data_IF_556952123867
#
_entry.id   IF_556952123867
#
_cell.length_a   1.000
_cell.length_b   1.000
_cell.length_c   1.000
_cell.angle_alpha   90.00
_cell.angle_beta   90.00
_cell.angle_gamma   90.00
#
_symmetry.space_group_name_H-M   'P 1'
#
loop_
_entity.id
_entity.type
_entity.pdbx_description
1 polymer ?
#
# COMPACT_ATOMS: atom_id res chain seq x y z
N UNK A 1 -7.16 -17.54 -6.90
CA UNK A 1 -8.59 -16.62 -6.12
C UNK A 1 -7.58 -16.68 -4.97
N UNK A 2 -7.56 -15.13 -4.26
CA UNK A 2 -7.51 -14.30 -3.24
C UNK A 2 -8.67 -14.49 -2.60
N UNK A 3 -8.89 -15.31 -1.78
CA UNK A 3 -10.25 -14.93 -0.85
C UNK A 3 -9.94 -13.76 0.37
N UNK A 4 -11.43 -12.87 0.43
CA UNK A 4 -11.20 -12.00 0.75
C UNK A 4 -10.82 -11.55 1.62
N UNK A 5 -9.31 -10.80 1.88
CA UNK A 5 -8.06 -10.67 3.02
C UNK A 5 -8.08 -9.54 3.55
N UNK A 6 -8.07 -9.31 4.99
CA UNK A 6 -7.61 -8.48 5.83
C UNK A 6 -5.99 -8.77 6.06
N UNK A 7 -5.14 -7.76 5.51
CA UNK A 7 -3.99 -7.28 6.11
C UNK A 7 -3.85 -6.20 7.25
N UNK A 8 -2.70 -6.26 8.22
CA UNK A 8 -2.05 -5.92 9.06
C UNK A 8 -0.75 -5.96 8.23
N UNK A 9 -0.39 -4.45 7.81
CA UNK A 9 0.96 -3.75 7.41
C UNK A 9 1.43 -4.26 9.24
N UNK A 10 2.71 -4.42 8.91
CA UNK A 10 3.34 -5.06 9.88
C UNK A 10 5.04 -4.15 9.70
N UNK A 11 5.36 -3.59 8.73
CA UNK A 11 6.32 -2.38 8.10
C UNK A 11 6.01 -1.47 7.43
N UNK A 12 6.79 -0.69 7.36
CA UNK A 12 7.00 0.41 5.79
C UNK A 12 8.75 0.47 6.21
N UNK A 13 9.42 0.28 5.57
CA UNK A 13 10.77 0.20 5.23
C UNK A 13 11.20 1.33 4.28
N UNK A 14 11.50 2.84 4.42
CA UNK A 14 12.11 3.10 3.51
C UNK A 14 13.89 2.90 3.28
N UNK A 15 14.43 2.58 2.54
CA UNK A 15 15.62 1.98 2.10
C UNK A 15 16.37 3.65 1.39
N UNK A 16 16.47 4.51 1.54
CA UNK A 16 16.35 5.88 0.57
C UNK A 16 17.22 6.46 1.84
N UNK A 17 18.76 6.25 1.26
CA UNK A 17 19.93 6.64 1.98
C UNK A 17 19.64 8.25 2.82
N UNK A 18 19.70 8.43 3.65
CA UNK A 18 20.26 9.85 5.03
C UNK A 18 19.37 11.50 4.24
N UNK A 19 17.88 11.26 4.60
CA UNK A 19 17.43 12.75 4.49
C UNK A 19 16.26 12.42 5.98
N UNK A 20 16.71 14.05 6.54
CA UNK A 20 15.58 13.80 8.12
C UNK A 20 14.03 13.97 7.45
N UNK A 21 13.84 13.82 5.94
CA UNK A 21 12.29 13.70 5.72
C UNK A 21 11.96 12.63 5.23
N UNK A 22 12.46 11.36 5.32
CA UNK A 22 11.44 10.00 5.42
C UNK A 22 10.25 10.50 5.52
N UNK A 23 9.48 9.70 4.71
CA UNK A 23 7.80 9.77 4.57
C UNK A 23 7.84 7.95 5.31
N UNK A 24 6.88 8.30 6.22
CA UNK A 24 6.25 6.91 7.08
C UNK A 24 5.21 6.77 6.65
N UNK A 25 4.57 5.74 6.44
CA UNK A 25 3.54 5.47 6.53
C UNK A 25 3.16 4.26 7.36
N UNK A 26 2.22 4.62 8.59
CA UNK A 26 1.16 3.82 8.99
C UNK A 26 0.28 3.39 8.81
N UNK A 27 0.02 2.47 8.18
CA UNK A 27 -1.04 1.61 7.66
C UNK A 27 -2.07 1.42 8.51
N UNK A 28 -2.77 1.68 9.03
CA UNK A 28 -3.78 1.32 10.08
C UNK A 28 -4.35 -0.04 9.86
N UNK A 29 -5.17 -0.20 8.93
CA UNK A 29 -6.61 -0.89 8.15
C UNK A 29 -5.90 -1.54 6.75
N UNK A 30 -5.87 -2.05 5.77
CA UNK A 30 -6.16 -2.62 4.87
C UNK A 30 -6.74 -3.73 4.16
N UNK A 31 -7.98 -3.53 3.57
CA UNK A 31 -8.41 -4.70 2.87
C UNK A 31 -8.99 -4.87 1.68
N UNK A 32 -8.30 -5.95 1.49
CA UNK A 32 -8.49 -6.55 -0.15
C UNK A 32 -9.33 -7.65 -0.61
N UNK A 33 -10.17 -7.07 -1.57
CA UNK A 33 -11.43 -8.13 -1.87
C UNK A 33 -10.91 -9.31 -2.56
N UNK A 34 -11.60 -10.78 -2.77
CA UNK A 34 -11.21 -11.08 -4.11
C UNK A 34 -11.17 -10.39 -5.40
N UNK A 35 -11.63 -9.52 -5.67
CA UNK A 35 -11.32 -8.98 -7.43
C UNK A 35 -10.19 -7.82 -7.24
N UNK A 36 -9.27 -8.16 -5.67
CA UNK A 36 -8.20 -7.31 -6.02
C UNK A 36 -8.30 -5.93 -5.49
N UNK A 37 -9.81 -5.35 -5.08
CA UNK A 37 -9.92 -3.87 -5.04
C UNK A 37 -9.19 -3.92 -3.19
N UNK A 38 -8.60 -2.49 -3.07
CA UNK A 38 -8.10 -2.41 -2.24
C UNK A 38 -8.26 -1.35 -1.34
N UNK A 39 -8.71 -1.34 -0.10
CA UNK A 39 -9.42 -0.25 0.55
C UNK A 39 -8.29 -0.20 2.16
N UNK A 40 -8.34 1.05 2.70
CA UNK A 40 -7.87 1.61 3.71
C UNK A 40 -7.86 2.58 4.13
N UNK A 41 -6.92 2.91 5.36
CA UNK A 41 -6.62 4.09 6.21
C UNK A 41 -5.13 4.02 6.58
N UNK A 42 -4.64 5.18 6.41
CA UNK A 42 -2.94 5.35 6.75
C UNK A 42 -2.62 6.74 7.58
N UNK A 43 -1.78 6.91 8.35
CA UNK A 43 -1.19 8.18 8.81
C UNK A 43 -0.01 8.09 8.13
N UNK A 44 0.21 9.53 7.17
CA UNK A 44 1.64 9.45 7.04
C UNK A 44 2.16 10.53 7.60
N UNK A 45 3.39 10.58 8.25
CA UNK A 45 4.44 11.55 8.66
C UNK A 45 5.23 12.01 7.20
N UNK A 46 5.65 13.22 6.72
CA UNK A 46 6.45 13.51 5.88
C UNK A 46 6.67 14.78 5.85
N UNK A 47 8.37 15.20 6.18
CA UNK A 47 8.54 16.64 6.13
C UNK A 47 8.22 17.64 7.39
N UNK A 48 7.66 16.80 8.58
CA UNK A 48 6.88 16.86 9.73
C UNK A 48 5.91 17.47 9.68
N UNK A 49 4.98 17.19 9.06
CA UNK A 49 3.85 17.05 8.76
C UNK A 49 3.16 15.78 9.09
N UNK A 50 1.81 15.84 9.63
CA UNK A 50 1.25 14.78 9.67
C UNK A 50 -0.22 14.26 9.50
N UNK A 51 -0.57 13.70 8.13
CA UNK A 51 -2.29 13.86 7.82
C UNK A 51 -2.52 12.13 7.92
N UNK A 52 -3.77 12.54 8.35
CA UNK A 52 -4.26 10.82 8.23
C UNK A 52 -5.24 10.98 7.10
N UNK A 53 -5.14 9.73 6.38
CA UNK A 53 -5.56 9.50 5.00
C UNK A 53 -6.22 8.14 4.60
N UNK A 54 -7.11 8.18 3.29
CA UNK A 54 -7.61 7.10 3.35
C UNK A 54 -7.74 6.60 1.35
N UNK A 55 -7.13 5.15 1.35
CA UNK A 55 -6.60 4.83 -0.15
C UNK A 55 -7.82 3.75 -0.79
N UNK A 56 -7.97 3.82 -1.78
CA UNK A 56 -8.29 2.73 -2.59
C UNK A 56 -7.55 2.62 -3.65
N UNK A 57 -8.14 0.93 -4.59
CA UNK A 57 -7.12 1.03 -5.32
C UNK A 57 -7.27 -0.46 -5.52
N UNK A 58 -6.82 -1.38 -6.34
CA UNK A 58 -6.76 -2.38 -7.07
C UNK A 58 -4.84 -2.87 -7.11
N UNK A 59 -5.34 -4.29 -6.78
CA UNK A 59 -4.10 -5.76 -7.25
C UNK A 59 -4.28 -5.98 -7.98
N UNK A 60 -3.79 -6.60 -9.18
CA UNK A 60 -3.31 -7.09 -10.63
C UNK A 60 -2.35 -8.41 -10.25
N UNK A 61 -2.51 -9.65 -9.82
CA UNK A 61 -2.02 -10.15 -9.39
C UNK A 61 -2.25 -11.93 -10.11
N UNK A 62 -1.03 -12.11 -10.80
CA UNK A 62 -0.77 -13.00 -11.52
C UNK A 62 -0.76 -14.02 -10.87
N UNK A 63 -0.61 -15.40 -12.10
CA UNK A 63 -0.13 -16.39 -11.29
C UNK A 63 1.13 -17.35 -10.57
N UNK A 64 1.96 -16.35 -11.10
CA UNK A 64 2.94 -16.97 -9.82
C UNK A 64 3.13 -15.70 -8.67
N UNK A 65 2.48 -15.45 -8.28
CA UNK A 65 2.07 -14.34 -6.99
C UNK A 65 2.65 -13.39 -7.04
N UNK A 66 3.28 -12.70 -8.12
CA UNK A 66 3.68 -11.29 -8.40
C UNK A 66 2.25 -10.43 -9.40
N UNK A 67 2.61 -9.38 -8.50
CA UNK A 67 1.33 -8.70 -9.33
C UNK A 67 1.70 -7.01 -8.94
N UNK A 68 0.71 -5.91 -9.42
CA UNK A 68 1.23 -4.56 -9.62
C UNK A 68 -0.34 -4.23 -9.05
N UNK A 69 0.01 -3.24 -7.73
CA UNK A 69 -1.15 -2.41 -7.30
C UNK A 69 -0.99 -0.83 -7.94
N UNK A 70 -2.33 -0.24 -8.18
CA UNK A 70 -2.36 1.04 -8.43
C UNK A 70 -3.07 1.84 -7.30
N UNK A 71 -2.85 2.45 -6.39
CA UNK A 71 -3.34 3.22 -5.28
C UNK A 71 -3.71 4.64 -5.33
N UNK A 72 -4.86 4.78 -5.37
CA UNK A 72 -5.42 6.33 -4.62
C UNK A 72 -5.39 6.67 -3.46
N UNK A 73 -4.63 7.96 -3.29
CA UNK A 73 -4.52 8.62 -1.58
C UNK A 73 -5.29 9.76 -1.57
N UNK A 74 -6.12 9.95 -0.41
CA UNK A 74 -6.80 10.88 -0.47
C UNK A 74 -6.60 11.52 0.70
N UNK A 75 -6.64 12.69 1.21
CA UNK A 75 -6.36 13.54 2.28
C UNK A 75 -7.42 14.38 2.65
N UNK A 76 -8.51 14.18 3.95
CA UNK A 76 -9.86 14.78 3.84
C UNK A 76 -10.89 14.59 2.86
N UNK A 77 -10.90 13.32 1.77
CA UNK A 77 -11.47 12.88 0.40
C UNK A 77 -10.58 13.57 -1.01
N UNK A 78 -10.03 14.80 -0.47
CA UNK A 78 -9.25 14.96 -1.60
C UNK A 78 -8.45 14.14 -2.20
N UNK A 79 -7.77 13.84 -3.42
CA UNK A 79 -7.08 13.16 -4.10
C UNK A 79 -5.83 14.24 -4.22
N UNK A 80 -4.37 12.83 -2.99
CA UNK A 80 -3.86 13.82 -2.65
C UNK A 80 -2.23 13.11 -3.63
N UNK A 81 -2.66 11.71 -3.77
CA UNK A 81 -1.71 11.33 -4.75
C UNK A 81 -1.90 9.95 -5.61
N UNK A 82 -1.26 9.13 -6.62
CA UNK A 82 -1.45 8.02 -7.08
C UNK A 82 -0.52 7.42 -6.73
N UNK A 83 0.29 6.03 -6.47
CA UNK A 83 1.11 5.61 -6.14
C UNK A 83 0.86 4.13 -7.21
N UNK A 84 2.12 3.70 -8.13
CA UNK A 84 2.12 2.03 -8.36
C UNK A 84 2.99 1.64 -7.55
N UNK A 85 2.80 0.32 -7.32
CA UNK A 85 3.56 -0.43 -6.26
C UNK A 85 3.93 -1.85 -7.20
N UNK A 86 4.92 -2.56 -6.87
CA UNK A 86 5.37 -4.19 -7.42
C UNK A 86 4.55 -5.20 -5.97
N UNK A 87 3.96 -5.94 -6.29
CA UNK A 87 3.80 -6.52 -5.48
C UNK A 87 4.16 -8.09 -5.14
N UNK A 88 4.20 -8.93 -4.28
CA UNK A 88 4.62 -10.11 -4.42
C UNK A 88 3.52 -10.53 -3.00
N UNK A 89 3.04 -11.65 -3.39
CA UNK A 89 2.65 -12.72 -2.13
C UNK A 89 3.51 -13.96 -1.90
N UNK A 90 3.43 -14.01 -0.15
CA UNK A 90 4.35 -15.22 -0.20
C UNK A 90 3.62 -15.84 0.98
N UNK A 91 4.53 -16.54 1.61
CA UNK A 91 3.82 -17.62 3.00
C UNK A 91 2.22 -18.23 2.53
N UNK A 92 2.20 -18.57 0.86
CA UNK A 92 0.65 -19.07 1.24
C UNK A 92 -0.02 -17.93 0.92
N UNK A 93 0.26 -16.82 0.56
CA UNK A 93 -0.74 -15.82 0.68
C UNK A 93 -1.29 -15.39 1.84
N UNK A 94 -0.20 -15.69 3.23
CA UNK A 94 -0.31 -15.07 4.11
C UNK A 94 0.31 -13.98 4.56
N UNK A 95 1.39 -13.81 3.28
CA UNK A 95 2.08 -12.26 3.86
C UNK A 95 2.21 -11.14 2.19
N UNK A 96 2.53 -10.59 2.34
CA UNK A 96 2.29 -9.95 1.04
C UNK A 96 3.55 -8.63 1.37
N UNK A 97 4.45 -8.28 0.55
CA UNK A 97 5.55 -7.73 0.16
C UNK A 97 5.20 -6.86 -0.94
N UNK A 98 5.69 -5.53 -0.94
CA UNK A 98 4.92 -4.34 -2.31
C UNK A 98 6.70 -3.49 -1.67
N UNK A 99 6.77 -2.81 -3.08
CA UNK A 99 7.87 -1.84 -3.70
C UNK A 99 6.62 -1.00 -4.27
N UNK A 100 7.36 0.82 -3.84
CA UNK A 100 6.98 1.75 -4.37
C UNK A 100 7.77 1.73 -6.08
N UNK A 101 6.87 1.65 -7.10
CA UNK A 101 7.65 1.84 -8.33
C UNK A 101 7.13 3.41 -9.26
N UNK A 102 6.43 3.86 -8.29
CA UNK A 102 6.07 5.38 -8.83
C UNK A 102 5.38 5.74 -7.76
N UNK A 103 5.62 7.47 -7.68
CA UNK A 103 4.74 8.18 -6.87
C UNK A 103 4.48 9.54 -7.65
N UNK A 104 2.89 9.99 -8.54
CA UNK A 104 2.72 11.03 -8.33
C UNK A 104 1.50 11.75 -8.04
N UNK A 105 1.83 12.67 -8.02
CA UNK A 105 0.59 14.19 -7.64
C UNK A 105 -0.16 14.26 -8.15
N UNK A 106 -1.35 14.98 -7.68
CA UNK A 106 -2.26 15.58 -8.98
C UNK A 106 -1.72 16.46 -9.44
N UNK A 107 -1.11 17.09 -9.42
CA UNK A 107 -0.44 17.88 -10.63
C UNK A 107 0.13 17.59 -11.79
N UNK A 108 0.78 15.95 -11.87
CA UNK A 108 1.55 15.39 -12.06
C UNK A 108 2.91 15.27 -12.02
N UNK A 109 3.70 15.94 -11.03
CA UNK A 109 4.81 15.95 -10.48
C UNK A 109 5.18 14.57 -9.79
N UNK A 110 5.97 13.69 -10.38
CA UNK A 110 6.80 12.13 -10.16
C UNK A 110 7.33 12.87 -8.52
N UNK A 111 7.37 11.99 -7.73
CA UNK A 111 8.17 12.34 -6.35
C UNK A 111 8.98 10.52 -6.03
N UNK A 112 10.78 11.19 -6.46
CA UNK A 112 11.61 9.86 -5.63
C UNK A 112 10.90 9.23 -4.41
N UNK A 113 10.71 7.89 -4.68
CA UNK A 113 10.23 7.26 -3.35
C UNK A 113 10.70 5.69 -3.12
N UNK A 114 11.61 5.46 -2.37
CA UNK A 114 11.98 3.74 -2.45
C UNK A 114 11.37 3.24 -1.16
N UNK A 115 10.23 3.02 -0.80
CA UNK A 115 9.23 2.78 0.21
C UNK A 115 8.76 1.52 -0.44
N UNK A 116 9.21 0.27 0.83
CA UNK A 116 9.23 -1.42 1.01
C UNK A 116 7.58 -0.99 1.98
N UNK A 117 6.86 -1.95 1.43
CA UNK A 117 5.59 -2.33 2.44
C UNK A 117 5.95 -4.20 2.81
N UNK A 118 5.65 -4.13 4.07
CA UNK A 118 5.55 -5.39 4.21
C UNK A 118 4.22 -5.63 5.52
N UNK A 119 3.31 -6.52 4.90
CA UNK A 119 2.12 -7.06 5.62
C UNK A 119 1.94 -8.59 5.93
N UNK A 120 0.78 -8.69 6.73
CA UNK A 120 0.76 -10.23 7.61
C UNK A 120 -1.26 -10.17 7.17
N UNK A 121 -1.72 -10.91 6.45
CA UNK A 121 -2.82 -11.34 6.83
C UNK A 121 -3.61 -11.78 8.27
N UNK A 122 -4.56 -10.77 8.55
CA UNK A 122 -4.44 -11.27 10.15
C UNK A 122 -6.40 -11.71 10.22
N UNK A 123 -7.14 -11.83 9.20
CA UNK A 123 -8.13 -12.68 8.74
C UNK A 123 -8.34 -13.14 7.72
N UNK A 124 -8.62 -14.60 7.86
CA UNK A 124 -9.18 -15.04 6.35
C UNK A 124 -10.71 -15.15 6.49
N UNK A 125 -10.95 -14.17 5.20
CA UNK A 125 -12.39 -14.79 5.19
C UNK A 125 -12.68 -15.84 5.24
N UNK A 126 -13.53 -16.70 6.01
CA UNK A 126 -14.13 -17.93 5.80
C UNK A 126 -15.06 -17.97 3.82
N UNK A 127 -14.50 -18.58 3.35
CA UNK A 127 -15.48 -18.85 2.10
C UNK A 127 -16.69 -19.86 2.52
N UNK A 128 -17.93 -19.13 2.88
CA UNK A 128 -18.94 -19.80 3.32
C UNK A 128 -19.62 -20.37 1.81
#
# INVERSE_FOLDING_TARGET
MLARSSFRQVGIHDHGLYSRNRPRFCCRDLNEDASGNLAGTQTRSLNGDVADETFTGNAIVNPDCTGTDVIQVFESGVLVRTTMLNLVYDDNGRAARAIFKSLVLPNGASLPAVLAIEAQKVFSGKSE
#
